data_IF_840327401848
#
_entry.id   IF_840327401848
#
_cell.length_a   1.000
_cell.length_b   1.000
_cell.length_c   1.000
_cell.angle_alpha   90.00
_cell.angle_beta   90.00
_cell.angle_gamma   90.00
#
_symmetry.space_group_name_H-M   'P 1'
#
loop_
_entity.id
_entity.type
_entity.pdbx_description
1 polymer ?
#
# COMPACT_ATOMS: atom_id res chain seq x y z
N UNK A 1 34.56 -47.38 -5.65
CA UNK A 1 35.27 -46.36 -5.78
C UNK A 1 34.11 -45.16 -6.73
N UNK A 2 33.63 -45.52 -7.82
CA UNK A 2 32.79 -44.47 -8.80
C UNK A 2 31.74 -43.82 -8.17
N UNK A 3 30.88 -44.82 -7.14
CA UNK A 3 29.85 -44.42 -6.84
C UNK A 3 29.78 -43.35 -6.00
N UNK A 4 30.88 -43.46 -5.21
CA UNK A 4 31.09 -42.01 -4.16
C UNK A 4 31.73 -41.01 -4.74
N UNK A 5 32.57 -40.85 -5.82
CA UNK A 5 32.93 -39.88 -6.84
C UNK A 5 31.70 -39.18 -7.45
N UNK A 6 30.79 -39.94 -8.14
CA UNK A 6 29.91 -39.86 -8.91
C UNK A 6 28.63 -38.78 -7.35
N UNK A 7 28.43 -39.10 -6.37
CA UNK A 7 27.56 -38.44 -5.33
C UNK A 7 28.60 -37.18 -4.72
N UNK A 8 29.59 -36.90 -4.98
CA UNK A 8 30.21 -35.73 -4.30
C UNK A 8 30.27 -34.81 -5.80
N UNK A 9 30.26 -35.27 -7.00
CA UNK A 9 30.07 -34.20 -8.18
C UNK A 9 28.87 -33.29 -8.07
N UNK A 10 27.74 -34.32 -8.03
CA UNK A 10 26.44 -33.98 -7.55
C UNK A 10 26.28 -32.98 -6.64
N UNK A 11 26.68 -33.10 -5.22
CA UNK A 11 26.91 -32.58 -3.98
C UNK A 11 27.62 -31.04 -4.48
N UNK A 12 28.75 -31.17 -4.95
CA UNK A 12 29.26 -29.56 -5.72
C UNK A 12 28.54 -29.09 -6.42
N UNK A 13 28.51 -29.43 -7.50
CA UNK A 13 27.20 -28.85 -7.90
C UNK A 13 25.88 -28.45 -7.82
N UNK A 14 24.96 -29.00 -7.43
CA UNK A 14 23.89 -28.22 -5.91
C UNK A 14 24.86 -27.17 -5.01
N UNK A 15 25.80 -27.13 -4.55
CA UNK A 15 26.47 -26.25 -3.85
C UNK A 15 26.73 -24.82 -4.34
N UNK A 16 27.36 -25.48 -5.61
CA UNK A 16 27.63 -24.32 -6.33
C UNK A 16 26.12 -23.62 -7.00
N UNK A 17 25.35 -24.21 -7.93
CA UNK A 17 23.64 -23.66 -8.04
C UNK A 17 23.30 -23.06 -7.35
N UNK A 18 23.35 -23.26 -5.74
CA UNK A 18 22.63 -22.59 -4.90
C UNK A 18 23.36 -21.46 -4.75
N UNK A 19 24.88 -21.74 -4.35
CA UNK A 19 25.77 -19.98 -3.83
C UNK A 19 25.12 -19.21 -5.00
N UNK A 20 25.17 -19.18 -6.43
CA UNK A 20 25.03 -18.13 -7.40
C UNK A 20 23.29 -18.04 -7.10
N UNK A 21 22.50 -18.31 -6.68
CA UNK A 21 20.61 -18.56 -6.47
C UNK A 21 21.20 -17.41 -5.67
N UNK A 22 21.77 -17.42 -4.25
CA UNK A 22 21.88 -16.42 -3.05
C UNK A 22 22.82 -15.41 -3.70
N UNK A 23 23.82 -15.16 -4.53
CA UNK A 23 24.40 -14.50 -5.23
C UNK A 23 23.16 -13.61 -5.74
N UNK A 24 22.48 -14.20 -7.03
CA UNK A 24 21.53 -13.24 -7.71
C UNK A 24 20.25 -12.95 -6.57
N UNK A 25 19.96 -13.40 -5.68
CA UNK A 25 18.98 -12.74 -5.13
C UNK A 25 19.75 -11.04 -4.29
N UNK A 26 21.12 -11.33 -3.87
CA UNK A 26 21.85 -10.39 -3.47
C UNK A 26 21.75 -9.47 -3.98
N UNK A 27 21.91 -9.97 -5.30
CA UNK A 27 22.91 -8.39 -6.25
C UNK A 27 21.18 -7.99 -6.73
N UNK A 28 20.13 -8.96 -6.84
CA UNK A 28 18.78 -8.15 -6.86
C UNK A 28 17.92 -7.27 -5.89
N UNK A 29 18.04 -7.43 -4.78
CA UNK A 29 17.69 -6.70 -3.37
C UNK A 29 18.64 -5.54 -3.45
N UNK A 30 19.79 -5.59 -3.74
CA UNK A 30 20.65 -4.29 -3.66
C UNK A 30 20.69 -3.05 -5.21
N UNK A 31 20.22 -4.22 -6.52
CA UNK A 31 19.59 -3.06 -7.47
C UNK A 31 18.43 -2.52 -7.07
N UNK A 32 17.42 -3.24 -6.37
CA UNK A 32 16.31 -2.75 -6.55
C UNK A 32 16.01 -1.91 -5.33
N UNK A 33 17.08 -1.91 -4.10
CA UNK A 33 17.01 -0.88 -3.20
C UNK A 33 17.71 0.58 -3.29
N UNK A 34 18.36 0.76 -4.58
CA UNK A 34 19.06 1.45 -4.98
C UNK A 34 18.77 2.09 -6.12
N UNK A 35 17.37 1.67 -7.02
CA UNK A 35 16.72 1.99 -7.75
C UNK A 35 15.74 2.83 -6.92
N UNK A 36 14.98 2.36 -5.89
CA UNK A 36 13.83 2.74 -4.92
C UNK A 36 14.27 3.94 -4.17
N UNK A 37 15.48 4.17 -3.65
CA UNK A 37 16.76 5.22 -3.17
C UNK A 37 16.20 6.32 -4.00
N UNK A 38 16.90 5.61 -5.19
CA UNK A 38 17.50 6.94 -6.30
C UNK A 38 16.29 7.96 -6.64
N UNK A 39 14.91 6.91 -7.02
CA UNK A 39 13.63 7.20 -6.96
C UNK A 39 13.09 8.40 -5.68
N UNK A 40 13.61 7.85 -4.73
CA UNK A 40 13.44 8.71 -3.58
C UNK A 40 13.53 10.14 -3.45
N UNK A 41 15.18 9.99 -3.98
CA UNK A 41 15.49 11.20 -4.34
C UNK A 41 15.13 12.15 -5.07
N UNK A 42 15.09 11.92 -5.92
CA UNK A 42 14.43 12.86 -7.23
C UNK A 42 12.55 13.34 -7.31
N UNK A 43 11.86 13.00 -5.87
CA UNK A 43 10.60 13.26 -4.95
C UNK A 43 10.90 14.36 -4.15
N UNK A 44 9.96 15.16 -4.09
CA UNK A 44 9.84 16.32 -2.89
C UNK A 44 8.96 15.79 -1.58
N UNK A 45 9.02 15.71 -0.37
CA UNK A 45 8.52 15.16 0.10
C UNK A 45 7.40 15.82 0.22
N UNK A 46 5.67 15.67 -0.06
CA UNK A 46 4.79 16.16 0.13
C UNK A 46 4.40 15.94 1.80
N UNK A 47 4.20 17.28 2.81
CA UNK A 47 4.10 17.10 4.16
C UNK A 47 2.30 17.13 4.67
N UNK A 48 1.98 17.51 3.51
CA UNK A 48 0.37 17.75 3.89
C UNK A 48 -0.47 17.33 2.62
N UNK A 49 -1.10 16.15 2.52
CA UNK A 49 -1.96 15.79 1.55
C UNK A 49 -3.34 15.13 1.37
N UNK A 50 -3.82 15.55 0.93
CA UNK A 50 -5.13 14.70 1.09
C UNK A 50 -5.38 13.25 0.11
N UNK A 51 -5.74 12.01 0.53
CA UNK A 51 -5.66 10.77 -0.43
C UNK A 51 -7.10 10.08 -0.58
N UNK A 52 -7.91 10.55 0.48
CA UNK A 52 -9.02 9.75 0.38
C UNK A 52 -10.14 10.65 0.64
N UNK A 53 -11.41 10.78 0.04
CA UNK A 53 -12.86 11.56 0.35
C UNK A 53 -13.56 9.85 0.50
N UNK A 54 -14.56 10.24 1.41
CA UNK A 54 -15.45 9.16 1.96
C UNK A 54 -16.69 9.57 2.42
N UNK A 55 -17.63 8.94 2.27
CA UNK A 55 -18.88 8.70 2.63
C UNK A 55 -19.66 7.37 3.08
N UNK A 56 -19.85 7.13 4.11
CA UNK A 56 -21.05 5.93 4.47
C UNK A 56 -22.30 6.07 4.29
N UNK A 57 -22.90 5.48 3.57
CA UNK A 57 -24.66 5.36 3.16
C UNK A 57 -25.27 4.90 4.64
N UNK A 58 -25.20 3.83 4.66
CA UNK A 58 -25.62 3.13 5.69
C UNK A 58 -25.09 1.61 6.44
N UNK A 59 -25.62 0.96 7.21
CA UNK A 59 -25.23 -0.58 7.28
C UNK A 59 -26.41 -1.24 7.31
N UNK A 60 -26.44 -2.65 6.78
CA UNK A 60 -27.75 -3.59 6.81
C UNK A 60 -27.06 -4.68 7.80
N UNK A 61 -28.05 -5.06 8.53
CA UNK A 61 -28.32 -6.35 9.31
C UNK A 61 -29.01 -7.51 8.30
N UNK A 62 -28.45 -8.64 8.18
CA UNK A 62 -28.85 -9.89 7.83
C UNK A 62 -28.75 -11.18 8.66
N UNK A 63 -29.52 -12.69 8.55
CA UNK A 63 -29.16 -13.58 9.29
C UNK A 63 -27.54 -14.18 8.44
N UNK A 64 -27.54 -13.51 7.25
CA UNK A 64 -25.83 -13.91 6.62
C UNK A 64 -24.84 -12.82 6.85
N UNK A 65 -25.01 -12.05 8.17
CA UNK A 65 -24.16 -11.19 8.88
C UNK A 65 -24.45 -9.56 8.27
N UNK A 66 -23.36 -8.72 8.79
CA UNK A 66 -23.68 -7.10 9.09
C UNK A 66 -23.28 -6.57 7.20
N UNK A 67 -23.67 -5.75 6.72
CA UNK A 67 -22.87 -4.84 5.44
C UNK A 67 -22.78 -3.87 6.19
N UNK A 68 -22.08 -2.60 5.42
CA UNK A 68 -21.68 -1.78 5.52
C UNK A 68 -21.27 -0.69 4.51
N UNK A 69 -22.20 0.22 3.52
CA UNK A 69 -21.96 0.68 2.56
C UNK A 69 -21.51 2.29 2.08
N UNK A 70 -20.40 2.25 1.40
CA UNK A 70 -19.60 3.84 1.29
C UNK A 70 -19.28 3.81 -0.01
N UNK A 71 -18.94 5.17 -0.06
CA UNK A 71 -18.18 5.32 -1.55
C UNK A 71 -16.74 5.79 -0.96
N UNK A 72 -15.76 5.60 -1.16
CA UNK A 72 -14.11 6.52 -1.50
C UNK A 72 -13.63 6.82 -2.59
N UNK A 73 -14.00 7.77 -2.72
CA UNK A 73 -12.58 9.04 -4.10
C UNK A 73 -11.57 9.23 -3.44
N UNK A 74 -10.80 8.46 -4.17
CA UNK A 74 -9.30 8.25 -4.12
C UNK A 74 -8.91 9.55 -4.99
N UNK A 75 -7.61 10.67 -4.27
CA UNK A 75 -7.61 11.68 -4.87
C UNK A 75 -6.22 11.96 -5.14
N UNK A 76 -5.87 12.97 -6.00
CA UNK A 76 -4.32 13.28 -6.78
C UNK A 76 -3.65 14.54 -5.41
N UNK A 77 -2.61 15.28 -5.14
CA UNK A 77 -2.39 16.24 -4.69
C UNK A 77 -2.91 17.45 -4.63
N UNK A 78 -3.49 17.73 -5.58
CA UNK A 78 -4.01 18.55 -6.19
C UNK A 78 -6.17 19.35 -5.59
N UNK A 79 -6.20 17.35 -5.13
CA UNK A 79 -7.44 17.39 -4.69
C UNK A 79 -8.45 16.74 -5.83
N UNK A 80 -7.87 16.38 -6.76
CA UNK A 80 -8.50 15.83 -8.40
C UNK A 80 -8.86 14.54 -7.84
N UNK A 81 -10.21 13.86 -7.84
CA UNK A 81 -10.64 12.55 -8.19
C UNK A 81 -10.19 11.77 -9.33
N UNK A 82 -9.01 10.58 -8.56
CA UNK A 82 -8.46 9.69 -9.75
C UNK A 82 -9.63 8.41 -9.47
N UNK A 83 -10.22 8.11 -8.93
CA UNK A 83 -11.05 7.00 -8.88
C UNK A 83 -11.59 7.01 -8.04
N UNK A 84 -13.30 6.84 -7.63
CA UNK A 84 -14.58 6.34 -7.00
C UNK A 84 -14.30 4.86 -6.97
N UNK A 85 -14.82 4.36 -5.41
CA UNK A 85 -14.98 3.08 -5.35
C UNK A 85 -15.97 3.12 -4.47
N UNK A 86 -17.19 2.59 -4.82
CA UNK A 86 -18.55 2.26 -4.37
C UNK A 86 -18.92 1.27 -4.46
N UNK A 87 -19.31 0.47 -2.95
CA UNK A 87 -19.38 -0.63 -2.67
C UNK A 87 -20.22 -1.29 -1.46
N UNK A 88 -20.47 -2.34 -0.93
CA UNK A 88 -20.90 -2.71 0.16
C UNK A 88 -19.52 -3.83 0.74
N UNK A 89 -19.36 -3.27 2.69
CA UNK A 89 -18.06 -4.40 2.97
C UNK A 89 -18.86 -4.99 4.12
N UNK A 90 -18.66 -6.28 3.81
CA UNK A 90 -18.73 -7.04 4.96
C UNK A 90 -18.74 -7.13 6.75
N UNK A 91 -19.37 -6.39 7.54
CA UNK A 91 -19.29 -6.02 8.92
C UNK A 91 -19.81 -4.68 8.99
N UNK A 92 -20.05 -4.18 10.10
CA UNK A 92 -20.46 -3.19 11.08
C UNK A 92 -19.45 -2.15 11.31
N UNK A 93 -18.23 -1.81 10.51
CA UNK A 93 -17.31 -0.98 10.47
C UNK A 93 -16.26 -0.85 9.25
N UNK A 94 -16.01 0.31 9.37
CA UNK A 94 -14.85 0.29 8.09
C UNK A 94 -13.35 0.50 8.57
N UNK A 95 -12.33 0.32 7.87
CA UNK A 95 -10.86 0.65 8.27
C UNK A 95 -10.07 0.61 7.22
N UNK A 96 -9.55 1.92 6.74
CA UNK A 96 -8.07 2.05 5.74
C UNK A 96 -6.85 1.74 5.87
N UNK A 97 -6.49 0.98 5.32
CA UNK A 97 -4.38 0.18 5.50
C UNK A 97 -4.00 1.75 4.79
N UNK A 98 -2.93 1.71 5.02
CA UNK A 98 -2.10 2.71 4.33
C UNK A 98 -0.87 1.82 4.61
N UNK A 99 0.09 2.02 3.77
CA UNK A 99 1.66 1.49 3.71
C UNK A 99 1.97 2.90 3.62
N UNK A 100 3.53 2.89 4.52
CA UNK A 100 4.42 3.45 4.75
C UNK A 100 5.77 2.66 4.21
N UNK A 101 6.40 4.11 3.29
CA UNK A 101 8.30 3.81 3.59
C UNK A 101 8.93 5.18 2.93
N UNK A 102 10.26 5.20 4.24
CA UNK A 102 10.94 6.29 4.47
C UNK A 102 12.36 5.89 3.97
N UNK A 103 12.81 7.08 3.17
CA UNK A 103 14.03 7.14 2.90
C UNK A 103 15.03 8.58 3.01
N UNK A 104 16.09 8.84 3.92
CA UNK A 104 16.73 9.93 4.16
C UNK A 104 15.42 11.27 4.71
N UNK A 105 15.03 10.72 5.43
CA UNK A 105 13.90 12.05 6.22
C UNK A 105 12.68 11.94 5.76
N UNK A 106 12.96 11.63 4.27
CA UNK A 106 11.53 11.99 3.40
C UNK A 106 10.52 10.71 3.95
N UNK A 107 9.06 10.93 3.78
CA UNK A 107 8.34 9.13 4.09
C UNK A 107 7.50 9.69 3.46
N UNK A 108 6.91 8.87 2.53
CA UNK A 108 6.14 8.46 1.18
C UNK A 108 4.28 7.51 1.89
N UNK A 109 3.73 7.57 1.63
CA UNK A 109 2.50 6.60 2.35
C UNK A 109 1.62 6.55 1.00
N UNK A 110 0.84 5.76 1.11
CA UNK A 110 0.24 5.23 0.40
C UNK A 110 -1.38 4.20 0.46
N UNK A 111 -2.59 4.90 0.29
CA UNK A 111 -3.76 4.31 0.43
C UNK A 111 -3.57 2.23 -0.05
N UNK A 112 -3.57 1.90 0.86
CA UNK A 112 -3.40 0.14 0.49
C UNK A 112 -4.39 -0.69 0.33
N UNK A 113 -5.82 -0.55 1.44
CA UNK A 113 -6.96 -0.95 1.26
C UNK A 113 -7.88 -0.39 1.87
N UNK A 114 -9.08 -1.51 1.31
CA UNK A 114 -10.29 -0.95 2.48
C UNK A 114 -11.03 -2.27 2.73
N UNK A 115 -11.50 -2.08 4.27
CA UNK A 115 -12.15 -3.60 4.63
C UNK A 115 -13.02 -3.06 5.63
N UNK A 116 -14.31 -4.34 5.45
CA UNK A 116 -15.24 -4.13 6.83
C UNK A 116 -14.44 -4.56 8.13
N UNK A 117 -14.88 -4.21 9.07
CA UNK A 117 -14.82 -5.14 10.39
C UNK A 117 -16.41 -5.11 11.36
N UNK A 118 -16.42 -6.20 12.06
CA UNK A 118 -17.12 -6.42 13.26
C UNK A 118 -16.93 -5.89 14.46
N UNK A 119 -15.82 -5.30 14.86
CA UNK A 119 -15.56 -5.28 16.27
C UNK A 119 -14.88 -3.64 15.78
N UNK A 120 -14.88 -2.47 16.91
CA UNK A 120 -14.31 -1.30 16.68
C UNK A 120 -12.49 -1.82 17.52
N UNK A 121 -12.26 -2.70 17.80
CA UNK A 121 -10.73 -3.01 18.38
C UNK A 121 -10.58 -4.33 17.14
N UNK A 122 -10.67 -4.19 16.14
CA UNK A 122 -10.03 -5.28 15.00
C UNK A 122 -9.18 -4.44 14.35
N UNK A 123 -8.02 -5.15 14.45
CA UNK A 123 -7.25 -4.25 13.58
C UNK A 123 -6.51 -4.74 12.36
N UNK A 124 -7.30 -6.46 12.43
CA UNK A 124 -6.86 -6.72 11.16
C UNK A 124 -8.47 -6.85 10.37
N UNK A 125 -8.32 -7.39 9.18
CA UNK A 125 -9.23 -8.46 8.34
C UNK A 125 -9.51 -9.28 8.71
N UNK A 126 -10.34 -9.73 9.05
CA UNK A 126 -11.26 -11.22 9.50
C UNK A 126 -11.30 -11.59 8.33
N UNK A 127 -12.65 -12.86 7.81
CA UNK A 127 -12.69 -13.61 7.17
C UNK A 127 -12.89 -12.75 6.20
N UNK A 128 -13.03 -11.37 5.77
CA UNK A 128 -13.42 -10.86 4.47
C UNK A 128 -12.44 -10.32 3.45
N UNK A 129 -12.26 -10.14 2.13
CA UNK A 129 -11.31 -9.75 1.02
C UNK A 129 -11.43 -8.64 1.62
N UNK A 130 -10.24 -7.90 1.61
CA UNK A 130 -9.53 -6.46 1.57
C UNK A 130 -9.58 -5.93 -0.22
N UNK A 131 -10.28 -5.02 -0.42
CA UNK A 131 -10.61 -4.17 -1.37
C UNK A 131 -9.15 -3.41 -1.63
N UNK A 132 -7.89 -3.81 -2.36
CA UNK A 132 -6.53 -3.60 -2.39
C UNK A 132 -6.93 -1.88 -3.07
N UNK A 133 -6.23 -0.97 -2.97
CA UNK A 133 -6.53 0.18 -3.78
C UNK A 133 -5.61 0.96 -4.75
N UNK A 134 -4.21 -0.08 -4.74
CA UNK A 134 -2.96 0.64 -5.95
C UNK A 134 -3.56 0.37 -6.84
N UNK A 135 -4.48 -0.67 -7.72
CA UNK A 135 -4.78 -0.95 -8.93
C UNK A 135 -5.54 0.37 -9.57
N UNK A 136 -5.85 1.52 -8.58
CA UNK A 136 -6.96 2.39 -8.75
C UNK A 136 -6.21 3.70 -8.96
N UNK A 137 -5.01 3.64 -8.30
CA UNK A 137 -3.74 5.37 -8.57
C UNK A 137 -2.77 4.88 -9.63
N UNK A 138 -2.27 3.25 -9.31
CA UNK A 138 -1.40 2.79 -10.56
C UNK A 138 -1.85 2.29 -11.87
N UNK A 139 -0.99 3.05 -12.77
CA UNK A 139 -1.66 3.09 -14.15
C UNK A 139 -0.35 3.26 -15.02
N UNK A 140 0.01 1.97 -15.66
CA UNK A 140 1.09 2.12 -16.94
C UNK A 140 2.56 2.71 -16.72
N UNK A 141 2.67 2.26 -15.33
CA UNK A 141 4.09 2.34 -14.47
C UNK A 141 4.24 3.32 -13.89
N UNK A 142 2.96 4.63 -13.77
CA UNK A 142 2.77 5.86 -13.45
C UNK A 142 1.99 5.36 -11.98
N UNK A 143 2.42 6.33 -11.20
CA UNK A 143 1.39 6.47 -9.60
C UNK A 143 0.58 7.91 -9.47
N UNK A 144 -0.34 8.04 -9.68
CA UNK A 144 -1.44 8.87 -10.57
C UNK A 144 -1.45 10.06 -9.54
N UNK A 145 -1.19 9.90 -7.82
CA UNK A 145 -1.22 10.09 -6.55
C UNK A 145 -1.14 11.55 -6.71
N UNK A 146 0.40 12.09 -7.40
CA UNK A 146 0.82 12.89 -7.98
C UNK A 146 -0.09 14.07 -8.82
N UNK A 147 -1.09 13.38 -9.53
CA UNK A 147 -2.02 14.42 -10.24
C UNK A 147 -1.09 14.23 -11.48
N UNK A 148 -2.21 14.87 -12.51
CA UNK A 148 -1.80 14.61 -14.17
C UNK A 148 -0.83 15.88 -14.46
N UNK A 149 -0.92 17.09 -13.45
CA UNK A 149 -0.06 18.36 -13.26
C UNK A 149 1.40 18.01 -13.10
N UNK A 150 1.63 16.73 -12.63
CA UNK A 150 3.50 16.40 -12.36
C UNK A 150 3.92 15.96 -13.20
N UNK A 151 5.19 15.70 -13.73
CA UNK A 151 5.68 15.10 -14.88
C UNK A 151 5.99 13.79 -14.93
N UNK A 152 5.91 13.15 -15.63
CA UNK A 152 6.29 11.41 -16.31
C UNK A 152 7.10 10.82 -15.14
N UNK A 153 8.35 11.48 -15.11
CA UNK A 153 9.48 10.88 -14.44
C UNK A 153 8.87 11.23 -12.75
N UNK A 154 8.59 12.09 -12.00
CA UNK A 154 7.57 12.01 -11.04
C UNK A 154 6.81 11.09 -10.44
N UNK A 155 5.98 10.68 -11.82
CA UNK A 155 4.57 9.88 -10.97
C UNK A 155 5.51 8.16 -11.49
N UNK A 156 6.40 7.90 -12.44
CA UNK A 156 6.97 6.81 -12.51
C UNK A 156 8.01 6.51 -11.35
N UNK A 157 8.79 7.82 -10.73
CA UNK A 157 9.28 7.76 -9.55
C UNK A 157 8.73 7.23 -8.30
N UNK A 158 7.37 7.78 -8.22
CA UNK A 158 6.59 7.46 -7.08
C UNK A 158 6.12 6.33 -7.27
N UNK A 159 5.95 5.43 -8.56
CA UNK A 159 5.34 4.07 -8.94
C UNK A 159 6.53 3.19 -8.19
N UNK A 160 7.63 3.27 -8.95
CA UNK A 160 8.84 2.42 -7.93
C UNK A 160 8.83 2.26 -6.56
N UNK A 161 8.66 3.83 -5.48
CA UNK A 161 8.13 3.71 -4.46
C UNK A 161 7.07 3.09 -3.84
N UNK A 162 5.88 3.47 -4.41
CA UNK A 162 4.56 2.59 -4.07
C UNK A 162 4.41 0.84 -3.96
N UNK A 163 5.21 0.54 -5.48
CA UNK A 163 5.34 -1.05 -5.66
C UNK A 163 6.25 -1.48 -4.37
N UNK A 164 7.36 -0.75 -4.09
CA UNK A 164 8.05 -1.41 -2.48
C UNK A 164 7.57 -1.52 -1.53
N UNK A 165 6.85 -0.33 -0.84
CA UNK A 165 5.78 0.23 0.07
C UNK A 165 4.54 -0.73 -0.29
N UNK A 166 4.01 -0.65 -0.94
CA UNK A 166 2.79 -2.47 -1.11
C UNK A 166 3.23 -3.76 -0.77
N UNK A 167 4.79 -3.92 -1.20
CA UNK A 167 5.39 -5.09 -1.31
C UNK A 167 5.01 -5.91 -2.37
N UNK A 168 5.12 -5.14 -3.61
CA UNK A 168 4.95 -5.91 -5.06
C UNK A 168 6.15 -6.89 -5.60
N UNK A 169 7.00 -5.87 -5.19
CA UNK A 169 8.48 -6.85 -5.49
C UNK A 169 8.67 -7.70 -4.45
N UNK A 170 9.66 -9.10 -4.46
CA UNK A 170 10.06 -9.57 -3.61
C UNK A 170 11.19 -9.47 -2.99
N UNK A 171 11.43 -7.96 -2.59
CA UNK A 171 12.37 -7.87 -1.78
C UNK A 171 12.48 -7.78 -0.23
N UNK A 172 13.74 -7.80 0.10
CA UNK A 172 13.86 -7.71 1.69
C UNK A 172 13.56 -6.06 1.91
N UNK A 173 12.68 -5.75 3.10
CA UNK A 173 12.77 -4.58 2.94
C UNK A 173 13.38 -3.31 4.05
N UNK A 174 14.12 -4.48 4.94
CA UNK A 174 14.86 -4.01 5.94
C UNK A 174 14.17 -3.04 6.98
N UNK A 175 12.66 -3.57 7.15
CA UNK A 175 12.12 -2.52 8.34
C UNK A 175 11.53 -1.48 7.82
N UNK A 176 12.07 -1.05 6.79
CA UNK A 176 11.83 0.00 5.72
C UNK A 176 9.94 0.70 5.32
N UNK A 177 9.68 -0.63 5.64
CA UNK A 177 8.08 -0.28 5.29
C UNK A 177 7.19 -0.93 6.60
N UNK A 178 6.68 0.13 6.61
CA UNK A 178 5.23 -0.07 7.88
C UNK A 178 3.89 0.03 7.10
N UNK A 179 3.23 -0.49 7.93
CA UNK A 179 1.64 -0.42 7.66
C UNK A 179 0.35 0.23 8.66
N UNK A 180 0.08 1.42 8.66
CA UNK A 180 -1.01 2.06 9.26
C UNK A 180 -2.60 1.45 8.90
N UNK A 181 -3.27 1.16 9.97
CA UNK A 181 -4.69 1.02 10.20
C UNK A 181 -5.45 2.32 10.60
N UNK A 182 -6.00 2.77 10.21
CA UNK A 182 -6.95 3.96 9.94
C UNK A 182 -8.42 3.56 10.66
N UNK A 183 -8.87 3.76 11.25
CA UNK A 183 -10.26 3.44 12.20
C UNK A 183 -11.05 4.53 11.79
N UNK A 184 -12.75 3.98 10.88
CA UNK A 184 -13.20 4.81 10.61
C UNK A 184 -14.97 4.64 11.76
N UNK A 185 -14.63 3.74 12.30
CA UNK A 185 -15.63 3.41 13.20
C UNK A 185 -16.61 4.86 13.82
N UNK A 186 -15.83 6.02 14.38
CA UNK A 186 -16.69 7.08 14.70
C UNK A 186 -17.22 7.58 13.74
N UNK A 187 -17.30 7.28 12.49
CA UNK A 187 -17.68 8.23 11.04
C UNK A 187 -18.94 7.63 11.26
N UNK A 188 -19.80 9.52 10.90
CA UNK A 188 -21.60 8.91 10.82
C UNK A 188 -21.78 8.72 10.02
N UNK A 189 -22.50 7.86 9.37
CA UNK A 189 -24.07 7.99 8.05
C UNK A 189 -24.42 8.89 7.45
N UNK A 190 -24.31 9.30 6.05
CA UNK A 190 -24.71 10.63 5.33
C UNK A 190 -23.26 11.55 6.12
N UNK A 191 -22.34 11.38 6.07
CA UNK A 191 -21.18 12.23 6.11
C UNK A 191 -20.66 12.08 5.53
N UNK A 192 -19.08 13.31 5.07
CA UNK A 192 -18.13 13.78 4.50
C UNK A 192 -17.22 13.50 4.78
N UNK A 193 -16.40 13.03 5.29
CA UNK A 193 -14.96 12.79 5.59
C UNK A 193 -13.80 12.89 4.44
N UNK A 194 -12.55 13.52 5.24
CA UNK A 194 -11.72 13.50 4.10
C UNK A 194 -10.05 12.67 4.93
N UNK A 195 -9.66 11.83 4.55
CA UNK A 195 -8.39 11.17 5.29
C UNK A 195 -6.85 11.97 4.54
N UNK A 196 -6.97 12.61 5.25
CA UNK A 196 -5.47 13.67 5.23
C UNK A 196 -4.40 13.22 5.95
N UNK A 197 -3.00 13.68 5.51
CA UNK A 197 -1.61 13.63 6.32
C UNK A 197 -1.68 15.06 6.45
N UNK A 198 -1.04 15.15 8.26
CA UNK A 198 -0.87 16.70 8.08
C UNK A 198 0.61 17.15 8.53
N UNK A 199 1.12 18.06 8.35
CA UNK A 199 2.44 18.13 8.53
C UNK A 199 3.27 17.79 9.36
N UNK A 200 2.51 17.12 10.49
CA UNK A 200 3.47 16.54 11.46
C UNK A 200 3.62 14.74 11.13
N UNK A 201 3.41 14.26 9.65
CA UNK A 201 2.83 13.01 9.21
C UNK A 201 1.72 12.48 9.78
N UNK A 202 1.29 12.93 10.45
CA UNK A 202 -0.05 11.93 11.11
C UNK A 202 -1.32 11.78 10.21
N UNK A 203 -1.94 10.91 10.05
CA UNK A 203 -3.39 10.57 9.70
C UNK A 203 -4.31 11.17 10.38
N UNK A 204 -4.90 11.92 9.43
CA UNK A 204 -6.42 12.12 10.30
C UNK A 204 -7.47 11.97 9.76
N UNK A 205 -8.73 11.86 10.31
CA UNK A 205 -10.13 11.75 9.60
C UNK A 205 -10.47 12.90 9.95
N UNK A 206 -11.04 14.01 8.96
CA UNK A 206 -11.62 15.35 8.97
C UNK A 206 -12.97 14.95 8.32
N UNK A 207 -14.61 15.70 9.28
CA UNK A 207 -15.77 16.06 8.84
C UNK A 207 -15.60 17.01 7.81
N UNK A 208 -15.63 17.00 6.27
CA UNK A 208 -16.14 17.98 5.78
C UNK A 208 -17.44 19.05 5.67
#
# INVERSE_FOLDING_TARGET
MEKKQAKSIVQDFFASLFSFIILAFILFNAYTFYDVWKASQNLYEIPEQEYIRLIIYGSSSSPDGNTISAAFSIVDTNGNEIAKIERSWAGNYLAVDFAETGFDQKSFLFPYGIYGKERIMQTKSSRYKKTTLEKFYDDNSQCLLLGFGSTYEDRKNLYIISRFANKKIPVLTFGRVSTYTLDLSDCKINRYYSIQRTSSGKLLVVEL
#
